data_IF_324612514405
#
_entry.id   IF_324612514405
#
_cell.length_a   1.000
_cell.length_b   1.000
_cell.length_c   1.000
_cell.angle_alpha   90.00
_cell.angle_beta   90.00
_cell.angle_gamma   90.00
#
_symmetry.space_group_name_H-M   'P 1'
#
loop_
_entity.id
_entity.type
_entity.pdbx_description
1 polymer ?
#
# COMPACT_ATOMS: atom_id res chain seq x y z
N UNK A 1 14.22 -23.48 -2.22
CA UNK A 1 15.08 -22.44 -1.67
C UNK A 1 16.36 -22.06 -1.74
N UNK A 2 17.33 -22.08 -2.26
CA UNK A 2 18.71 -21.65 -1.32
C UNK A 2 19.30 -20.79 -1.02
N UNK A 3 19.45 -21.02 0.57
CA UNK A 3 20.09 -20.02 1.36
C UNK A 3 21.27 -19.22 1.08
N UNK A 4 21.09 -18.11 0.60
CA UNK A 4 22.76 -17.49 0.62
C UNK A 4 23.69 -17.10 1.91
N UNK A 5 24.91 -17.82 1.46
CA UNK A 5 25.44 -17.78 2.80
C UNK A 5 25.69 -16.13 3.81
N UNK A 6 25.08 -16.23 4.96
CA UNK A 6 25.10 -15.22 6.03
C UNK A 6 26.61 -13.96 5.33
N UNK A 7 27.57 -14.41 5.22
CA UNK A 7 28.98 -14.03 5.09
C UNK A 7 28.41 -12.80 3.44
N UNK A 8 28.16 -13.20 2.76
CA UNK A 8 26.91 -12.73 1.39
C UNK A 8 26.33 -11.97 1.48
N UNK A 9 25.36 -12.11 2.60
CA UNK A 9 24.34 -11.38 2.68
C UNK A 9 24.97 -10.31 3.14
N UNK A 10 25.91 -10.09 4.32
CA UNK A 10 26.45 -9.14 5.12
C UNK A 10 27.37 -8.62 4.22
N UNK A 11 28.20 -8.96 3.42
CA UNK A 11 29.15 -8.03 2.21
C UNK A 11 28.11 -7.35 1.21
N UNK A 12 26.87 -7.79 0.85
CA UNK A 12 26.43 -7.12 0.03
C UNK A 12 25.31 -5.71 0.80
N UNK A 13 25.15 -6.37 1.96
CA UNK A 13 24.51 -4.51 3.05
C UNK A 13 25.36 -3.94 2.98
N UNK A 14 26.97 -4.24 3.50
CA UNK A 14 27.72 -3.27 3.15
C UNK A 14 28.46 -2.42 2.24
N UNK A 15 28.17 -2.99 1.01
CA UNK A 15 28.25 -2.87 -0.38
C UNK A 15 27.19 -1.54 -0.66
N UNK A 16 25.93 -1.85 0.44
CA UNK A 16 25.24 -0.78 -0.22
C UNK A 16 24.81 0.17 0.66
N UNK A 17 25.46 0.65 1.60
CA UNK A 17 25.94 1.82 2.62
C UNK A 17 26.14 3.02 1.93
N UNK A 18 27.49 2.77 0.58
CA UNK A 18 27.97 3.89 -0.40
C UNK A 18 26.72 4.76 -0.71
N UNK A 19 25.37 3.78 -0.81
CA UNK A 19 24.53 5.09 -1.58
C UNK A 19 23.76 5.89 -0.17
N UNK A 20 23.95 5.81 0.97
CA UNK A 20 23.38 6.14 1.90
C UNK A 20 24.27 7.67 2.11
N UNK A 21 23.45 8.84 1.64
CA UNK A 21 23.95 10.14 1.91
C UNK A 21 24.59 10.52 3.32
N UNK A 22 25.03 11.46 3.34
CA UNK A 22 25.40 12.29 4.61
C UNK A 22 24.18 13.32 4.96
N UNK A 23 24.43 13.38 6.30
CA UNK A 23 22.72 13.91 6.74
C UNK A 23 23.28 15.23 7.50
N UNK A 24 22.54 15.96 7.32
CA UNK A 24 21.09 16.28 7.02
C UNK A 24 20.85 16.45 5.43
N UNK A 25 20.18 15.69 4.73
CA UNK A 25 19.84 15.50 3.29
C UNK A 25 18.47 15.83 3.27
N UNK A 26 17.92 16.41 1.83
CA UNK A 26 16.45 16.62 1.78
C UNK A 26 16.39 16.11 -0.10
N UNK A 27 15.26 15.73 -0.21
CA UNK A 27 15.15 14.94 -1.39
C UNK A 27 14.09 15.78 -2.51
N UNK A 28 14.59 15.96 -3.76
CA UNK A 28 13.97 16.71 -4.63
C UNK A 28 12.99 16.35 -5.02
N UNK A 29 12.02 15.71 -4.67
CA UNK A 29 10.93 15.36 -4.93
C UNK A 29 10.19 15.22 -3.56
N UNK A 30 8.67 15.36 -3.55
CA UNK A 30 8.26 16.12 -1.96
C UNK A 30 7.22 14.73 -1.77
N UNK A 31 7.31 14.12 -1.69
CA UNK A 31 6.65 12.31 -1.23
C UNK A 31 5.56 11.93 -2.58
N UNK A 32 4.82 10.91 -1.82
CA UNK A 32 3.66 10.11 -3.14
C UNK A 32 2.46 11.23 -2.98
N UNK A 33 2.53 11.22 -4.22
CA UNK A 33 0.70 12.10 -4.79
C UNK A 33 -0.09 11.32 -4.37
N UNK A 34 -0.15 9.99 -5.35
CA UNK A 34 -1.39 9.06 -5.04
C UNK A 34 0.01 7.55 -5.86
N UNK A 35 -1.14 6.83 -5.76
CA UNK A 35 -0.79 5.40 -6.56
C UNK A 35 -1.36 5.16 -7.36
N UNK A 36 -1.22 4.92 -8.33
CA UNK A 36 -1.89 3.93 -9.64
C UNK A 36 -2.39 2.27 -9.36
N UNK A 37 -3.16 1.56 -9.61
CA UNK A 37 -3.37 0.10 -9.11
C UNK A 37 -4.88 -0.09 -10.16
N UNK A 38 -4.70 -1.06 -10.37
CA UNK A 38 -5.72 -1.53 -11.52
C UNK A 38 -6.69 -2.17 -10.17
N UNK A 39 -8.06 -2.19 -10.87
CA UNK A 39 -9.51 -2.08 -9.86
C UNK A 39 -10.05 -3.54 -10.67
N UNK A 40 -10.41 -4.84 -9.97
CA UNK A 40 -11.03 -6.20 -10.20
C UNK A 40 -12.46 -5.00 -10.22
N UNK A 41 -12.67 -5.01 -9.59
CA UNK A 41 -14.55 -4.48 -9.50
C UNK A 41 -14.52 -3.13 -8.15
N UNK A 42 -14.44 -1.73 -9.01
CA UNK A 42 -14.62 -0.44 -8.44
C UNK A 42 -15.73 -0.21 -7.43
N UNK A 43 -16.84 -0.56 -7.01
CA UNK A 43 -17.95 -0.87 -6.39
C UNK A 43 -17.65 -1.41 -4.87
N UNK A 44 -16.91 -2.59 -5.13
CA UNK A 44 -16.47 -3.73 -4.05
C UNK A 44 -15.29 -2.93 -3.46
N UNK A 45 -14.61 -2.27 -4.41
CA UNK A 45 -13.50 -1.40 -3.71
C UNK A 45 -13.34 0.10 -2.82
N UNK A 46 -14.46 0.55 -3.59
CA UNK A 46 -15.16 1.69 -3.06
C UNK A 46 -15.40 1.32 -1.82
N UNK A 47 -16.36 0.74 -1.67
CA UNK A 47 -17.47 0.13 -0.12
C UNK A 47 -16.14 -0.35 0.96
N UNK A 48 -14.79 -1.59 0.56
CA UNK A 48 -14.03 -2.25 1.26
C UNK A 48 -13.44 -0.62 1.90
N UNK A 49 -12.48 0.42 0.92
CA UNK A 49 -12.35 1.47 1.42
C UNK A 49 -12.33 2.51 2.09
N UNK A 50 -14.18 2.60 1.83
CA UNK A 50 -14.91 3.52 2.65
C UNK A 50 -15.46 2.89 4.17
N UNK A 51 -16.15 1.80 3.74
CA UNK A 51 -16.52 1.54 5.62
C UNK A 51 -16.32 0.61 5.87
N UNK A 52 -14.67 -0.12 5.57
CA UNK A 52 -14.01 -0.79 6.45
C UNK A 52 -12.32 -0.04 6.71
N UNK A 53 -11.82 0.23 5.77
CA UNK A 53 -10.12 1.31 6.10
C UNK A 53 -11.21 2.70 6.32
N UNK A 54 -11.93 3.18 6.31
CA UNK A 54 -12.32 4.69 6.51
C UNK A 54 -11.66 5.64 5.54
N UNK A 55 -11.60 5.34 4.23
CA UNK A 55 -10.79 6.01 3.13
C UNK A 55 -11.95 6.11 1.96
N UNK A 56 -12.27 7.69 2.20
CA UNK A 56 -13.38 7.92 1.20
C UNK A 56 -13.09 8.19 -0.33
N UNK A 57 -13.73 8.06 -0.71
CA UNK A 57 -13.65 8.42 -2.64
C UNK A 57 -14.01 10.03 -2.62
N UNK A 58 -12.19 10.20 -3.23
CA UNK A 58 -12.16 12.10 -3.61
C UNK A 58 -13.32 12.12 -4.28
N UNK A 59 -13.18 11.31 -5.36
CA UNK A 59 -13.88 11.33 -6.96
C UNK A 59 -13.76 10.64 -7.89
N UNK A 60 -14.80 10.38 -9.15
CA UNK A 60 -14.95 9.37 -9.86
C UNK A 60 -15.00 10.73 -11.27
N UNK A 61 -13.87 9.88 -12.49
CA UNK A 61 -14.38 10.48 -13.53
C UNK A 61 -13.93 9.45 -14.82
N UNK A 62 -14.28 9.47 -15.82
CA UNK A 62 -13.84 8.83 -17.00
C UNK A 62 -12.42 8.79 -17.00
N UNK A 63 -11.57 8.09 -17.13
CA UNK A 63 -9.97 7.69 -17.65
C UNK A 63 -9.53 9.18 -18.82
N UNK A 64 -8.89 9.88 -18.69
CA UNK A 64 -8.63 10.93 -19.79
C UNK A 64 -7.76 10.32 -21.36
N UNK A 65 -7.26 9.32 -21.03
CA UNK A 65 -6.37 8.67 -21.78
C UNK A 65 -7.25 7.47 -22.53
N UNK A 66 -8.05 7.10 -22.19
CA UNK A 66 -9.20 6.01 -21.77
C UNK A 66 -10.74 6.46 -21.45
N UNK A 67 -11.43 6.91 -22.26
CA UNK A 67 -12.16 7.22 -22.09
C UNK A 67 -13.71 5.67 -21.36
N UNK A 68 -13.14 4.96 -21.70
CA UNK A 68 -14.32 3.52 -21.43
C UNK A 68 -13.75 2.69 -20.38
N UNK A 69 -12.38 3.65 -19.71
CA UNK A 69 -12.27 3.03 -18.24
C UNK A 69 -12.53 4.27 -17.35
N UNK A 70 -12.99 3.65 -15.95
CA UNK A 70 -12.92 4.68 -15.02
C UNK A 70 -11.81 4.85 -13.78
N UNK A 71 -11.66 6.21 -13.77
CA UNK A 71 -10.79 6.59 -13.06
C UNK A 71 -11.34 6.48 -11.07
N UNK A 72 -11.48 6.15 -9.91
CA UNK A 72 -11.67 6.47 -8.95
C UNK A 72 -10.53 6.86 -8.21
N UNK A 73 -10.68 8.00 -7.41
CA UNK A 73 -10.02 8.25 -6.35
C UNK A 73 -10.26 8.18 -5.04
N UNK A 74 -9.41 7.51 -4.31
CA UNK A 74 -9.57 7.17 -2.66
C UNK A 74 -8.32 8.00 -1.75
N UNK A 75 -9.07 8.70 -0.48
CA UNK A 75 -8.29 9.19 0.41
C UNK A 75 -7.36 8.96 1.37
N UNK A 76 -6.04 8.89 1.36
CA UNK A 76 -5.56 8.22 2.52
C UNK A 76 -4.62 8.63 3.62
N UNK A 77 -5.48 10.24 3.14
CA UNK A 77 -4.91 10.60 4.16
C UNK A 77 -3.53 11.78 4.42
N UNK A 78 -3.44 12.43 4.61
CA UNK A 78 -1.77 13.58 4.47
C UNK A 78 -1.90 14.09 2.88
N UNK A 79 -2.89 13.99 2.04
CA UNK A 79 -2.73 14.79 0.82
C UNK A 79 -2.49 13.54 -0.28
N UNK A 80 -2.02 12.56 0.43
CA UNK A 80 -1.87 10.86 -0.55
C UNK A 80 -3.39 10.45 -0.94
N UNK A 81 -3.08 9.92 -2.27
CA UNK A 81 -4.11 8.74 -2.49
C UNK A 81 -3.59 7.57 -3.27
N UNK A 82 -5.24 6.74 -3.42
CA UNK A 82 -4.70 5.54 -4.34
C UNK A 82 -5.82 5.74 -5.60
N UNK A 83 -5.33 5.64 -7.03
CA UNK A 83 -6.07 5.47 -7.59
C UNK A 83 -6.38 4.36 -8.79
N UNK A 84 -7.23 4.21 -8.52
CA UNK A 84 -8.31 3.15 -9.19
C UNK A 84 -8.37 3.42 -10.01
N UNK A 85 -8.23 2.06 -11.47
CA UNK A 85 -9.06 2.30 -13.03
C UNK A 85 -9.04 0.46 -13.09
N UNK A 86 -10.50 1.08 -13.69
CA UNK A 86 -11.53 -0.35 -14.33
C UNK A 86 -11.00 -0.10 -15.83
N UNK A 87 -10.28 -1.32 -16.40
CA UNK A 87 -10.22 -1.07 -18.01
C UNK A 87 -10.63 -2.60 -18.60
N UNK A 88 -12.01 -2.00 -19.07
CA UNK A 88 -12.89 -2.96 -19.60
C UNK A 88 -12.33 -3.97 -20.71
N UNK A 89 -11.60 -3.70 -21.23
CA UNK A 89 -10.18 -4.59 -22.39
C UNK A 89 -9.26 -5.03 -22.10
N UNK A 90 -9.33 -5.04 -20.24
CA UNK A 90 -7.54 -5.90 -19.70
C UNK A 90 -8.10 -6.56 -19.39
N UNK A 91 -7.59 -8.24 -19.55
CA UNK A 91 -7.82 -8.93 -18.81
C UNK A 91 -7.56 -8.98 -17.58
N UNK A 92 -8.78 -9.17 -16.68
CA UNK A 92 -8.45 -9.15 -15.11
C UNK A 92 -8.22 -10.57 -14.48
N UNK A 93 -6.31 -10.73 -14.24
CA UNK A 93 -5.87 -11.28 -13.42
C UNK A 93 -6.63 -11.45 -11.86
N UNK A 94 -7.15 -12.68 -12.00
CA UNK A 94 -7.75 -13.16 -10.10
C UNK A 94 -6.77 -13.18 -9.68
N UNK A 95 -5.72 -13.24 -9.59
CA UNK A 95 -4.59 -13.75 -8.70
C UNK A 95 -3.28 -12.79 -8.46
N UNK A 96 -3.34 -12.63 -7.27
CA UNK A 96 -2.39 -11.68 -7.08
C UNK A 96 -0.84 -12.44 -7.77
N UNK A 97 -0.22 -10.94 -8.15
CA UNK A 97 1.09 -11.49 -8.62
C UNK A 97 2.32 -11.88 -7.91
N UNK A 98 3.16 -13.04 -8.25
CA UNK A 98 4.01 -13.18 -7.37
C UNK A 98 4.92 -12.03 -6.94
N UNK A 99 5.72 -12.69 -6.15
CA UNK A 99 6.50 -11.67 -5.73
C UNK A 99 7.76 -11.84 -6.53
N UNK A 100 8.23 -10.61 -7.18
CA UNK A 100 9.27 -9.98 -7.89
C UNK A 100 9.63 -8.79 -8.18
N UNK A 101 10.59 -8.42 -8.87
CA UNK A 101 10.94 -7.00 -9.08
C UNK A 101 9.81 -6.28 -9.82
N UNK A 102 9.54 -4.98 -9.05
CA UNK A 102 9.02 -3.91 -9.38
C UNK A 102 7.66 -3.65 -9.01
N UNK A 103 7.30 -5.25 -8.66
CA UNK A 103 6.09 -5.41 -7.81
C UNK A 103 5.84 -5.13 -6.30
N UNK A 104 4.69 -4.19 -6.07
CA UNK A 104 4.65 -3.24 -4.73
C UNK A 104 4.00 -4.99 -3.60
N UNK A 105 4.98 -4.61 -2.54
CA UNK A 105 4.63 -5.88 -1.61
C UNK A 105 3.47 -5.74 -0.46
N UNK A 106 3.65 -3.66 -0.47
CA UNK A 106 2.53 -3.50 0.48
C UNK A 106 2.20 -1.62 0.27
N UNK A 107 1.47 -0.98 0.73
CA UNK A 107 0.99 0.04 0.85
C UNK A 107 1.20 0.67 2.31
N UNK A 108 1.85 1.09 2.90
CA UNK A 108 2.01 1.47 4.40
C UNK A 108 1.16 2.78 4.91
N UNK A 109 0.28 2.65 5.29
CA UNK A 109 -0.49 3.94 5.70
C UNK A 109 -0.25 4.43 7.36
N UNK A 110 0.48 5.34 8.14
CA UNK A 110 0.00 5.85 9.24
C UNK A 110 -0.91 5.49 9.88
N UNK A 111 -1.35 5.19 10.68
CA UNK A 111 -2.50 5.29 11.94
C UNK A 111 -2.69 4.92 13.43
N UNK A 112 -3.05 5.83 13.96
CA UNK A 112 -3.45 6.11 15.51
C UNK A 112 -3.54 4.79 15.52
N UNK A 113 -3.67 4.32 17.25
CA UNK A 113 -3.64 2.75 18.03
C UNK A 113 -5.24 2.75 17.96
N UNK A 114 -6.27 3.99 18.42
CA UNK A 114 -7.58 3.92 18.97
C UNK A 114 -8.46 3.86 16.88
N UNK A 115 -7.43 4.45 15.77
CA UNK A 115 -8.50 4.10 14.25
C UNK A 115 -8.27 2.58 14.47
N UNK A 116 -7.14 2.08 14.35
CA UNK A 116 -6.44 0.80 14.09
C UNK A 116 -7.78 0.04 15.33
N UNK A 117 -7.79 -0.01 15.90
CA UNK A 117 -9.14 -0.85 16.52
C UNK A 117 -10.03 -0.78 16.58
N UNK A 118 -10.54 0.55 15.39
CA UNK A 118 -11.59 0.70 14.95
C UNK A 118 -11.57 0.09 13.56
N UNK A 119 -10.99 -0.26 12.84
CA UNK A 119 -10.62 -0.70 11.81
C UNK A 119 -10.64 -2.47 11.88
N UNK A 120 -9.90 -2.64 13.06
CA UNK A 120 -9.78 -3.95 13.08
C UNK A 120 -10.84 -4.89 13.97
N UNK A 121 -12.10 -4.42 14.46
CA UNK A 121 -13.21 -4.74 14.72
C UNK A 121 -14.15 -4.70 13.37
N UNK A 122 -14.07 -3.44 12.41
CA UNK A 122 -14.86 -3.33 11.19
C UNK A 122 -14.47 -4.90 10.45
N UNK A 123 -13.28 -5.24 10.05
CA UNK A 123 -12.39 -6.24 9.69
C UNK A 123 -12.99 -7.34 9.55
N UNK A 124 -12.94 -7.92 11.47
CA UNK A 124 -13.98 -8.95 11.86
C UNK A 124 -14.82 -9.18 11.63
N UNK A 125 -16.29 -7.46 11.92
CA UNK A 125 -17.41 -8.06 11.20
C UNK A 125 -17.81 -8.09 9.97
N UNK A 126 -16.88 -7.94 9.06
CA UNK A 126 -16.66 -8.48 7.62
C UNK A 126 -16.06 -9.50 7.40
N UNK A 127 -15.82 -10.18 8.18
CA UNK A 127 -14.81 -11.55 7.82
C UNK A 127 -13.63 -11.47 7.05
N UNK A 128 -12.91 -10.70 6.99
CA UNK A 128 -12.00 -10.26 6.29
C UNK A 128 -10.93 -10.57 6.91
N UNK A 129 -9.84 -11.62 6.56
CA UNK A 129 -8.74 -12.33 6.78
C UNK A 129 -7.71 -11.15 7.01
N UNK A 130 -6.64 -11.07 8.09
CA UNK A 130 -5.47 -10.16 7.84
C UNK A 130 -4.50 -10.46 8.69
N UNK A 131 -3.00 -10.13 8.54
CA UNK A 131 -2.38 -10.47 9.32
C UNK A 131 -1.74 -9.31 10.06
N UNK A 132 -1.28 -9.91 10.93
CA UNK A 132 0.32 -8.84 11.91
C UNK A 132 1.48 -9.41 12.47
N UNK A 133 2.34 -8.48 12.00
CA UNK A 133 3.60 -8.32 11.96
C UNK A 133 3.84 -7.24 12.10
N UNK A 134 5.48 -7.00 13.28
CA UNK A 134 6.26 -6.04 14.16
C UNK A 134 5.23 -4.82 14.61
N UNK A 135 4.31 -5.56 15.26
CA UNK A 135 2.76 -4.29 15.50
C UNK A 135 2.15 -3.57 14.37
N UNK A 136 2.64 -4.05 13.23
CA UNK A 136 1.43 -3.26 11.92
C UNK A 136 0.31 -4.29 11.87
N UNK A 137 -0.86 -4.43 11.32
CA UNK A 137 -1.59 -5.25 10.28
C UNK A 137 -1.71 -4.99 8.97
N UNK A 138 -1.70 -5.91 8.14
CA UNK A 138 -1.19 -6.59 6.67
C UNK A 138 -2.98 -6.77 6.25
N UNK A 139 -3.22 -5.97 5.52
CA UNK A 139 -4.83 -6.04 5.33
C UNK A 139 -4.79 -6.33 3.46
N UNK A 140 -5.43 -7.38 2.44
CA UNK A 140 -5.67 -7.70 1.72
C UNK A 140 -7.11 -6.87 1.04
N UNK A 141 -6.31 -6.09 0.11
CA UNK A 141 -7.39 -5.49 -0.52
C UNK A 141 -8.53 -6.05 -1.49
N UNK A 142 -9.59 -6.21 -2.11
CA UNK A 142 -10.18 -6.61 -3.07
C UNK A 142 -9.88 -7.13 -4.17
N UNK A 143 -8.37 -6.41 -4.67
CA UNK A 143 -7.90 -6.36 -6.11
C UNK A 143 -6.51 -6.97 -5.96
N UNK A 144 -5.92 -7.30 -4.23
CA UNK A 144 -4.97 -8.01 -4.26
C UNK A 144 -3.96 -7.43 -3.63
N UNK A 145 -4.11 -6.24 -3.33
CA UNK A 145 -3.29 -5.15 -3.19
C UNK A 145 -3.16 -5.25 -1.23
N UNK A 146 -1.52 -5.42 -0.69
CA UNK A 146 -1.67 -5.81 0.79
C UNK A 146 -1.75 -3.91 1.48
N UNK A 147 -2.56 -3.48 1.91
CA UNK A 147 -2.54 -2.17 2.90
C UNK A 147 -1.66 -2.62 4.52
N UNK A 148 -0.57 -2.27 4.78
CA UNK A 148 -0.49 -2.05 5.94
C UNK A 148 -0.40 -0.92 6.71
N UNK A 149 -1.66 -1.22 7.62
CA UNK A 149 -1.80 -0.12 9.05
C UNK A 149 -0.73 -0.14 9.82
N UNK A 150 0.28 1.14 9.53
CA UNK A 150 1.12 0.78 10.52
C UNK A 150 0.92 2.33 11.73
N UNK A 151 0.63 1.79 12.66
CA UNK A 151 0.96 2.60 13.83
C UNK A 151 1.32 3.62 13.81
N UNK A 152 1.61 4.95 14.35
CA UNK A 152 2.12 6.17 14.41
C UNK A 152 3.28 6.14 15.43
N UNK A 153 2.94 5.26 16.50
CA UNK A 153 4.39 5.48 17.21
C UNK A 153 5.03 4.44 16.58
N UNK A 154 4.78 3.60 16.16
CA UNK A 154 6.32 2.77 15.05
C UNK A 154 7.01 3.34 13.74
N UNK A 155 5.86 4.53 13.19
CA UNK A 155 7.08 4.86 11.74
C UNK A 155 8.14 5.76 12.27
N UNK A 156 8.66 5.90 13.23
CA UNK A 156 10.08 5.96 13.75
C UNK A 156 11.01 5.34 13.71
N UNK A 157 10.32 3.70 13.90
CA UNK A 157 11.62 2.52 14.11
C UNK A 157 11.53 1.61 12.81
N UNK A 158 10.32 2.25 12.07
CA UNK A 158 10.45 1.45 10.61
C UNK A 158 10.97 2.73 9.31
N UNK A 159 11.23 3.60 10.02
CA UNK A 159 12.89 4.50 9.35
C UNK A 159 13.44 4.00 9.77
N UNK A 160 13.96 3.00 9.46
CA UNK A 160 15.39 2.66 9.49
C UNK A 160 16.09 4.12 10.36
N UNK A 161 17.04 3.62 11.44
CA UNK A 161 17.39 5.04 11.54
C UNK A 161 18.51 5.69 10.83
N UNK A 162 18.22 5.81 9.60
CA UNK A 162 18.51 6.77 8.84
C UNK A 162 18.96 7.65 9.29
#
# INVERSE_FOLDING_TARGET
>A
MTTQPQEELEARREALKRWVPERPYKPLTQGINHTAVFALDLEETARFYTEILGMPVLGIAPNRDEPDSTHMTMDIGNGSAISFFDFPHVERLTKVAPEGGGNAMHIATPISRKNLAIIKERLDAAGVEYGEAGGSVYVPDPNGLTIELLPEDLVHEQRLDL
#
